data_IF_274323958234
#
_entry.id   IF_274323958234
#
_cell.length_a   1.000
_cell.length_b   1.000
_cell.length_c   1.000
_cell.angle_alpha   90.00
_cell.angle_beta   90.00
_cell.angle_gamma   90.00
#
_symmetry.space_group_name_H-M   'P 1'
#
loop_
_entity.id
_entity.type
_entity.pdbx_description
1 polymer ?
#
# COMPACT_ATOMS: atom_id res chain seq x y z
N UNK A 1 30.97 -24.88 -16.67
CA UNK A 1 29.88 -24.12 -15.99
C UNK A 1 30.00 -22.58 -16.03
N UNK A 2 29.33 -22.26 -16.80
CA UNK A 2 28.85 -20.40 -16.88
C UNK A 2 28.00 -19.92 -15.87
N UNK A 3 28.78 -19.41 -14.51
CA UNK A 3 27.72 -19.13 -13.44
C UNK A 3 26.94 -17.82 -14.25
N UNK A 4 25.55 -18.36 -14.42
CA UNK A 4 24.63 -17.54 -15.29
C UNK A 4 24.04 -16.72 -13.66
N UNK A 5 24.87 -15.71 -13.34
CA UNK A 5 24.27 -14.36 -12.77
C UNK A 5 23.28 -14.33 -13.14
N UNK A 6 22.07 -14.77 -12.18
CA UNK A 6 20.80 -14.31 -12.65
C UNK A 6 20.15 -12.95 -12.35
N UNK A 7 20.36 -12.23 -13.08
CA UNK A 7 19.81 -10.71 -12.58
C UNK A 7 18.57 -10.86 -12.20
N UNK A 8 18.56 -10.48 -10.58
CA UNK A 8 17.16 -10.30 -10.37
C UNK A 8 16.89 -8.61 -10.46
N UNK A 9 15.61 -8.64 -11.02
CA UNK A 9 15.42 -7.07 -11.23
C UNK A 9 14.72 -6.39 -9.50
N UNK A 10 15.35 -5.43 -9.37
CA UNK A 10 14.85 -4.84 -8.26
C UNK A 10 13.70 -4.36 -8.23
N UNK A 11 13.14 -4.53 -7.00
CA UNK A 11 11.57 -4.02 -6.30
C UNK A 11 11.77 -2.64 -5.74
N UNK A 12 11.59 -1.52 -6.71
CA UNK A 12 11.27 -0.44 -6.24
C UNK A 12 10.55 -0.17 -4.77
N UNK A 13 11.50 0.45 -3.77
CA UNK A 13 10.81 0.86 -2.30
C UNK A 13 10.97 2.37 -2.21
N UNK A 14 10.00 2.76 -1.69
CA UNK A 14 9.89 4.40 -1.77
C UNK A 14 9.96 4.59 0.02
N UNK A 15 11.47 4.91 0.75
CA UNK A 15 11.29 4.88 1.82
C UNK A 15 12.33 6.70 2.25
N UNK A 16 12.48 6.69 3.69
CA UNK A 16 13.21 7.87 4.29
C UNK A 16 12.53 8.01 5.60
N UNK A 17 13.78 8.07 6.57
CA UNK A 17 13.69 8.24 7.88
C UNK A 17 12.77 8.90 8.05
N UNK A 18 12.54 10.01 7.45
CA UNK A 18 11.53 11.43 7.73
C UNK A 18 9.72 10.76 7.68
N UNK A 19 9.70 9.54 7.21
CA UNK A 19 8.35 8.66 7.61
C UNK A 19 8.23 8.39 8.91
N UNK A 20 8.95 8.51 9.45
CA UNK A 20 9.14 7.60 11.09
C UNK A 20 9.00 8.84 11.87
N UNK A 21 7.72 8.53 12.81
CA UNK A 21 7.44 9.21 14.10
C UNK A 21 7.36 8.58 15.30
N UNK A 22 7.57 9.09 16.39
CA UNK A 22 7.01 8.08 17.48
C UNK A 22 5.42 8.81 18.15
N UNK A 23 4.48 8.20 17.51
CA UNK A 23 3.02 8.49 17.83
C UNK A 23 2.63 8.58 19.28
N UNK A 24 3.59 8.48 19.95
CA UNK A 24 3.19 8.12 21.75
C UNK A 24 2.02 7.65 22.34
N UNK A 25 1.16 6.24 21.54
CA UNK A 25 -0.01 5.80 21.48
C UNK A 25 0.60 3.95 21.57
N UNK A 26 -1.12 3.64 21.04
CA UNK A 26 -0.70 1.72 21.04
C UNK A 26 -0.73 1.87 19.68
N UNK A 27 -0.78 2.37 18.80
CA UNK A 27 -0.31 2.15 17.44
C UNK A 27 0.95 1.89 16.63
N UNK A 28 1.49 1.07 16.42
CA UNK A 28 2.73 1.05 16.22
C UNK A 28 3.34 2.18 14.54
N UNK A 29 1.71 2.03 13.59
CA UNK A 29 1.83 2.82 12.45
C UNK A 29 2.58 3.62 11.78
N UNK A 30 3.24 4.64 12.87
CA UNK A 30 4.27 5.80 12.65
C UNK A 30 5.38 5.63 12.69
N UNK A 31 6.33 4.57 13.43
CA UNK A 31 7.34 3.85 13.89
C UNK A 31 7.33 2.41 13.10
N UNK A 32 6.24 1.88 12.13
CA UNK A 32 6.43 0.85 11.63
C UNK A 32 7.18 0.47 10.13
N UNK A 33 7.23 1.39 9.49
CA UNK A 33 8.12 1.90 7.87
C UNK A 33 9.28 1.23 8.75
N UNK A 34 10.53 1.75 9.48
CA UNK A 34 11.51 1.64 9.65
C UNK A 34 11.84 0.14 10.24
N UNK A 35 11.15 -0.75 10.93
CA UNK A 35 11.43 -2.19 11.48
C UNK A 35 10.68 -2.53 10.27
N UNK A 36 10.11 -2.57 9.58
CA UNK A 36 9.60 -3.11 7.88
C UNK A 36 10.90 -3.25 7.12
N UNK A 37 11.52 -2.25 6.70
CA UNK A 37 12.76 -2.07 6.01
C UNK A 37 13.99 -2.82 6.60
N UNK A 38 14.28 -2.53 7.96
CA UNK A 38 15.09 -2.77 8.45
C UNK A 38 14.85 -4.69 8.29
N UNK A 39 13.63 -5.33 8.41
CA UNK A 39 13.50 -6.79 8.10
C UNK A 39 13.62 -7.17 6.90
N UNK A 40 13.09 -6.48 6.19
CA UNK A 40 13.46 -6.73 4.39
C UNK A 40 14.78 -6.52 3.57
N UNK A 41 15.39 -5.52 4.52
CA UNK A 41 17.03 -5.78 4.01
C UNK A 41 17.69 -6.66 5.09
N UNK A 42 17.30 -7.42 6.40
CA UNK A 42 18.10 -8.18 6.81
C UNK A 42 17.45 -9.76 6.01
N UNK A 43 16.77 -9.42 6.03
CA UNK A 43 15.95 -10.86 5.04
C UNK A 43 16.62 -11.25 2.78
N UNK A 44 17.49 -9.74 3.22
CA UNK A 44 17.82 -10.05 1.62
C UNK A 44 16.81 -9.71 0.37
N UNK A 45 15.46 -9.26 0.73
CA UNK A 45 14.79 -9.05 -0.09
C UNK A 45 15.73 -7.83 -1.61
N UNK A 46 14.77 -8.43 -2.96
CA UNK A 46 15.20 -7.75 -3.71
C UNK A 46 14.91 -6.09 -4.14
N UNK A 47 15.18 -5.30 -3.14
CA UNK A 47 14.50 -4.36 -3.31
C UNK A 47 15.54 -3.21 -3.16
N UNK A 48 15.61 -1.79 -4.14
CA UNK A 48 15.71 -0.82 -4.13
C UNK A 48 15.54 0.46 -3.71
N UNK A 49 16.19 0.91 -2.66
CA UNK A 49 15.78 2.15 -1.95
C UNK A 49 15.81 3.27 -2.77
N UNK A 50 14.54 4.12 -2.86
CA UNK A 50 14.69 5.51 -3.21
C UNK A 50 13.99 6.32 -2.21
N UNK A 51 14.90 7.54 -2.14
CA UNK A 51 14.35 8.48 -0.77
C UNK A 51 13.22 9.34 -1.92
N UNK A 52 11.52 9.28 -1.46
CA UNK A 52 10.52 10.31 -1.66
C UNK A 52 10.51 11.87 -1.49
N UNK A 53 9.92 12.49 -2.21
CA UNK A 53 10.02 13.94 -2.16
C UNK A 53 8.58 13.83 -1.15
N UNK A 54 8.59 14.54 -0.49
CA UNK A 54 7.13 14.74 0.72
C UNK A 54 6.17 15.73 -0.45
N UNK A 55 5.21 15.38 -0.11
CA UNK A 55 4.07 16.10 -1.02
C UNK A 55 3.93 17.54 -0.51
N UNK A 56 3.30 18.73 -1.36
CA UNK A 56 3.05 19.44 -0.58
C UNK A 56 1.84 20.25 0.26
N UNK A 57 1.86 21.17 0.31
CA UNK A 57 0.39 21.37 1.46
C UNK A 57 -0.69 21.64 0.34
N UNK A 58 -0.36 22.07 -1.04
CA UNK A 58 -1.03 22.04 -2.13
C UNK A 58 -1.96 21.10 -2.54
N UNK A 59 -0.82 19.74 -2.13
CA UNK A 59 -1.08 18.24 -2.90
C UNK A 59 -1.59 17.46 -2.27
N UNK A 60 -1.56 18.06 -0.51
CA UNK A 60 -2.48 17.62 0.50
C UNK A 60 -3.55 17.92 0.30
N UNK A 61 -3.86 19.45 0.09
CA UNK A 61 -4.85 20.51 0.09
C UNK A 61 -5.66 19.94 -1.10
N UNK A 62 -5.36 19.04 -2.01
CA UNK A 62 -6.41 18.13 -2.91
C UNK A 62 -7.57 16.99 -2.38
N UNK A 63 -6.89 17.06 -1.65
CA UNK A 63 -7.44 15.19 -1.33
C UNK A 63 -8.21 15.69 0.64
N UNK A 64 -7.88 17.20 0.84
CA UNK A 64 -8.13 17.32 2.36
C UNK A 64 -8.83 18.80 2.78
N UNK A 65 -9.70 19.15 3.70
CA UNK A 65 -9.87 20.92 3.89
C UNK A 65 -8.36 21.52 3.83
N UNK A 66 -8.03 22.49 3.05
CA UNK A 66 -7.06 23.00 3.61
C UNK A 66 -6.75 23.60 5.32
N UNK A 67 -7.65 24.05 5.43
CA UNK A 67 -7.90 24.61 7.58
C UNK A 67 -7.40 23.24 8.04
N UNK A 68 -7.73 22.48 7.71
CA UNK A 68 -7.68 20.52 8.47
C UNK A 68 -6.13 20.76 8.06
N UNK A 69 -5.65 20.48 6.69
CA UNK A 69 -4.09 20.10 6.71
C UNK A 69 -3.15 21.49 7.53
N UNK A 70 -3.72 22.73 7.63
CA UNK A 70 -3.06 24.01 8.03
C UNK A 70 -2.82 23.35 9.46
N UNK A 71 -4.11 22.89 10.35
CA UNK A 71 -4.29 22.84 11.39
C UNK A 71 -3.56 21.69 12.12
N UNK A 72 -3.36 20.47 11.29
CA UNK A 72 -2.56 19.45 11.66
C UNK A 72 -1.47 19.95 11.61
N UNK A 73 -0.77 20.29 10.79
CA UNK A 73 0.66 20.49 10.46
C UNK A 73 0.90 21.77 11.56
N UNK A 74 0.22 22.96 11.76
CA UNK A 74 0.89 23.31 13.02
C UNK A 74 0.60 23.01 14.46
N UNK A 75 0.24 21.81 14.14
CA UNK A 75 -0.44 21.54 15.81
C UNK A 75 -1.36 22.00 16.65
N UNK A 76 -2.29 22.65 16.09
CA UNK A 76 -3.36 23.25 16.56
C UNK A 76 -4.30 22.46 16.53
N UNK A 77 -5.20 21.43 15.38
CA UNK A 77 -5.78 20.20 15.35
C UNK A 77 -4.70 19.00 15.92
N UNK A 78 -5.72 18.11 16.36
CA UNK A 78 -5.40 16.58 16.54
C UNK A 78 -4.85 15.81 15.79
N UNK A 79 -4.15 15.29 14.95
CA UNK A 79 -3.51 14.13 14.00
C UNK A 79 -4.47 12.88 14.45
N UNK A 80 -4.05 11.44 13.93
CA UNK A 80 -5.37 10.64 14.12
C UNK A 80 -4.84 9.63 15.03
N UNK A 81 -3.78 9.87 15.60
CA UNK A 81 -3.42 9.10 16.98
C UNK A 81 -4.39 10.13 18.55
N UNK A 82 -4.70 11.24 17.95
CA UNK A 82 -5.27 11.61 18.71
C UNK A 82 -4.76 12.90 19.68
N UNK A 83 -3.39 12.94 19.44
CA UNK A 83 -2.50 14.26 20.01
C UNK A 83 -1.86 14.98 19.08
N UNK A 84 -1.01 16.22 19.45
CA UNK A 84 -0.69 17.02 18.38
C UNK A 84 0.35 16.70 18.54
N UNK A 85 1.40 15.68 17.92
CA UNK A 85 2.89 15.56 18.04
C UNK A 85 3.32 16.37 16.85
N UNK A 86 4.26 17.22 17.10
CA UNK A 86 5.34 18.10 16.02
C UNK A 86 6.19 16.88 15.44
N UNK A 87 6.80 15.58 15.66
CA UNK A 87 7.23 14.22 14.87
C UNK A 87 6.19 13.77 13.83
N UNK A 88 5.09 14.02 14.36
CA UNK A 88 3.82 12.85 13.74
C UNK A 88 3.78 14.29 12.21
N UNK A 89 3.45 15.28 12.83
CA UNK A 89 3.29 16.13 11.84
C UNK A 89 4.10 16.70 10.89
N UNK A 90 5.27 16.43 11.40
CA UNK A 90 6.67 16.33 10.54
C UNK A 90 6.84 15.16 9.45
N UNK A 91 6.03 14.07 9.78
CA UNK A 91 6.29 12.52 8.99
C UNK A 91 5.11 12.81 7.80
N UNK A 92 4.03 13.27 8.22
CA UNK A 92 2.66 13.18 7.35
C UNK A 92 3.03 13.24 5.63
N UNK A 93 3.73 14.81 5.16
CA UNK A 93 4.00 14.72 4.02
C UNK A 93 5.07 13.69 3.31
N UNK A 94 5.96 12.94 4.02
CA UNK A 94 6.79 12.23 3.68
C UNK A 94 5.99 10.72 3.22
N UNK A 95 5.33 10.14 4.44
CA UNK A 95 4.21 8.96 4.40
C UNK A 95 3.56 9.33 2.63
N UNK A 96 2.92 10.63 2.43
CA UNK A 96 2.04 10.14 1.59
C UNK A 96 2.63 10.59 0.32
N UNK A 97 4.22 11.57 0.33
CA UNK A 97 4.98 11.32 -0.80
C UNK A 97 5.52 10.21 -1.23
N UNK A 98 5.80 9.50 -0.37
CA UNK A 98 6.07 7.89 -0.69
C UNK A 98 5.23 7.19 -0.99
N UNK A 99 3.87 6.95 -1.02
CA UNK A 99 2.65 6.65 -2.33
C UNK A 99 2.63 6.79 -2.73
N UNK A 100 2.74 8.61 -3.16
CA UNK A 100 2.67 8.72 -4.67
C UNK A 100 3.79 8.46 -5.86
N UNK A 101 5.12 8.36 -4.93
CA UNK A 101 6.47 8.13 -5.81
C UNK A 101 6.71 7.13 -6.14
N UNK A 102 5.65 5.76 -5.32
CA UNK A 102 5.85 4.29 -5.44
C UNK A 102 4.59 3.95 -6.77
N UNK A 103 3.60 4.91 -6.51
CA UNK A 103 2.26 4.95 -7.47
C UNK A 103 3.09 5.19 -9.15
N UNK A 104 3.55 6.54 -8.85
CA UNK A 104 4.11 7.12 -10.03
C UNK A 104 5.80 5.57 -10.44
N UNK A 105 6.36 5.10 -10.12
CA UNK A 105 7.12 4.26 -10.54
C UNK A 105 6.74 2.86 -10.89
N UNK A 106 5.32 2.41 -10.09
CA UNK A 106 4.65 1.52 -10.81
C UNK A 106 4.03 1.73 -12.24
N UNK A 107 3.51 2.93 -12.54
CA UNK A 107 3.15 3.10 -14.07
C UNK A 107 4.35 3.27 -14.80
N UNK A 108 5.40 3.35 -14.57
CA UNK A 108 6.65 4.26 -15.26
C UNK A 108 6.86 2.50 -16.04
N UNK A 109 7.23 1.35 -14.87
CA UNK A 109 7.90 -0.28 -14.92
C UNK A 109 6.57 -0.67 -15.69
N UNK A 110 5.37 -0.43 -15.51
CA UNK A 110 3.90 -0.98 -15.56
C UNK A 110 4.11 -2.10 -14.81
N UNK A 111 4.49 -2.42 -13.47
CA UNK A 111 4.57 -3.65 -12.56
C UNK A 111 3.85 -2.97 -11.32
N UNK A 112 5.41 -2.73 -10.89
CA UNK A 112 5.08 -2.57 -9.22
C UNK A 112 5.42 -1.72 -8.64
N UNK A 113 5.44 -0.94 -7.28
CA UNK A 113 6.88 -0.35 -6.32
C UNK A 113 5.41 -0.66 -4.88
N UNK A 114 6.71 -0.29 -3.91
CA UNK A 114 6.37 -0.16 -2.44
C UNK A 114 6.67 0.93 -1.99
N UNK A 115 5.35 1.18 -1.15
CA UNK A 115 5.72 2.24 -0.15
C UNK A 115 5.46 1.69 1.30
N UNK A 116 6.37 1.73 2.40
CA UNK A 116 6.25 0.83 3.66
C UNK A 116 5.63 1.98 4.35
N UNK A 117 4.33 2.86 3.98
CA UNK A 117 4.09 3.88 4.99
C UNK A 117 2.31 2.88 5.28
N UNK A 118 1.57 3.30 6.74
CA UNK A 118 0.49 2.83 7.17
C UNK A 118 -0.17 3.85 7.33
N UNK A 119 -1.61 3.30 7.84
CA UNK A 119 -2.98 4.02 7.41
C UNK A 119 -3.70 4.46 6.48
N UNK A 120 -4.02 5.58 6.44
CA UNK A 120 -4.49 6.61 5.51
C UNK A 120 -5.99 6.65 5.40
N UNK A 121 -6.56 5.06 5.30
CA UNK A 121 -8.10 4.85 4.61
C UNK A 121 -9.01 5.80 5.81
N UNK A 122 -8.95 5.92 6.96
CA UNK A 122 -10.06 6.67 8.21
C UNK A 122 -9.78 8.10 8.04
N UNK A 123 -8.69 8.61 7.32
CA UNK A 123 -8.91 9.63 7.13
C UNK A 123 -9.75 10.58 6.29
N UNK A 124 -10.55 11.42 6.53
CA UNK A 124 -11.82 11.90 5.69
C UNK A 124 -10.86 13.23 5.26
N UNK A 125 -12.40 14.48 4.62
CA UNK A 125 -11.64 15.40 4.24
C UNK A 125 -11.60 16.39 4.83
N UNK A 126 -12.30 16.17 6.40
CA UNK A 126 -11.98 17.64 7.36
C UNK A 126 -11.72 16.90 8.86
N UNK A 127 -10.88 15.43 8.57
CA UNK A 127 -11.19 14.77 9.91
C UNK A 127 -9.74 13.55 9.70
N UNK A 128 -8.98 13.38 11.15
CA UNK A 128 -7.91 12.20 11.18
C UNK A 128 -9.07 11.34 12.15
N UNK A 129 -8.83 10.16 11.65
CA UNK A 129 -9.09 8.61 12.74
C UNK A 129 -8.57 7.92 12.55
N UNK A 130 -8.68 6.77 13.04
CA UNK A 130 -8.16 5.34 13.34
C UNK A 130 -6.90 5.72 13.13
N UNK A 131 -6.14 6.35 13.55
CA UNK A 131 -4.29 6.01 13.73
C UNK A 131 -4.18 7.15 11.98
N UNK A 132 -5.09 7.06 11.67
CA UNK A 132 -4.61 8.00 10.11
C UNK A 132 -4.99 9.14 10.12
N UNK A 133 -4.04 10.39 9.56
CA UNK A 133 -4.47 11.30 9.87
C UNK A 133 -4.44 12.43 8.34
N UNK A 134 -3.68 11.88 6.98
CA UNK A 134 -4.09 12.19 5.82
C UNK A 134 -4.38 11.09 5.10
N UNK A 135 -5.33 11.11 4.11
CA UNK A 135 -5.34 10.37 3.03
C UNK A 135 -3.84 10.14 1.84
N UNK A 136 -3.11 9.50 2.22
CA UNK A 136 -1.96 9.20 1.15
C UNK A 136 -2.28 8.60 -0.05
N UNK A 137 -3.57 7.82 -0.06
CA UNK A 137 -4.59 6.91 -0.89
C UNK A 137 -4.93 8.31 -1.74
N UNK A 138 -5.59 8.73 -1.57
CA UNK A 138 -6.31 10.09 -1.93
C UNK A 138 -5.92 10.99 -2.56
N UNK A 139 -4.73 11.17 -2.19
CA UNK A 139 -3.54 12.46 -1.99
C UNK A 139 -2.71 11.83 -3.70
N UNK A 140 -3.00 10.60 -3.76
CA UNK A 140 -1.83 9.96 -5.04
C UNK A 140 -2.49 10.19 -5.65
N UNK A 141 -4.50 9.67 -5.76
CA UNK A 141 -4.93 9.48 -6.75
C UNK A 141 -5.31 11.10 -7.52
N UNK A 142 -5.40 12.05 -6.47
CA UNK A 142 -5.85 13.15 -7.12
C UNK A 142 -4.47 14.24 -8.16
N UNK A 143 -2.80 13.49 -7.60
CA UNK A 143 -1.86 14.19 -7.70
C UNK A 143 -2.07 13.25 -9.35
N UNK A 144 -2.40 12.27 -9.49
CA UNK A 144 -1.71 11.52 -10.72
C UNK A 144 -3.02 12.04 -11.86
N UNK A 145 -4.14 12.22 -11.03
CA UNK A 145 -5.13 12.68 -12.01
C UNK A 145 -5.14 13.93 -12.50
N UNK A 146 -4.63 14.64 -12.01
CA UNK A 146 -4.63 16.09 -12.27
C UNK A 146 -3.35 16.46 -12.96
N UNK A 147 -2.19 15.39 -13.41
CA UNK A 147 -1.03 15.37 -14.22
C UNK A 147 -1.11 14.34 -15.02
N UNK A 148 -2.75 14.22 -15.55
CA UNK A 148 -2.98 13.37 -16.30
C UNK A 148 -2.42 11.86 -16.80
N UNK A 149 -1.58 11.61 -15.52
CA UNK A 149 -0.89 10.39 -15.76
C UNK A 149 -1.79 9.23 -15.88
N UNK A 150 -3.07 9.44 -15.27
CA UNK A 150 -4.23 8.41 -15.68
C UNK A 150 -5.47 9.00 -15.33
N UNK A 151 -6.79 7.76 -15.70
CA UNK A 151 -7.43 8.33 -16.02
C UNK A 151 -8.53 7.84 -14.64
N UNK A 152 -8.47 6.25 -14.59
CA UNK A 152 -8.60 5.41 -13.33
C UNK A 152 -8.26 4.60 -12.59
N UNK A 153 -8.05 4.99 -11.31
CA UNK A 153 -7.48 4.55 -10.35
C UNK A 153 -8.33 2.91 -9.50
N UNK A 154 -7.93 2.15 -9.63
CA UNK A 154 -8.05 1.49 -8.33
C UNK A 154 -7.80 1.59 -6.67
N UNK A 155 -8.65 1.58 -5.64
CA UNK A 155 -8.33 1.51 -4.26
C UNK A 155 -8.50 0.17 -4.21
N UNK A 156 -7.87 -1.08 -3.74
CA UNK A 156 -8.04 -2.22 -3.33
C UNK A 156 -7.43 -2.43 -1.87
N UNK A 157 -8.65 -2.31 -0.89
CA UNK A 157 -8.59 -1.81 0.41
C UNK A 157 -8.91 -3.39 1.19
N UNK A 158 -7.83 -4.15 1.40
CA UNK A 158 -7.75 -5.48 2.74
C UNK A 158 -7.31 -5.30 3.94
N UNK A 159 -7.58 -4.24 4.58
CA UNK A 159 -7.48 -3.60 5.92
C UNK A 159 -8.22 -4.48 6.68
N UNK A 160 -8.60 -5.11 7.79
CA UNK A 160 -10.00 -5.44 8.71
C UNK A 160 -10.84 -4.24 8.21
N UNK A 161 -10.50 -2.94 8.67
CA UNK A 161 -11.17 -1.98 8.75
C UNK A 161 -11.92 -1.17 7.38
N UNK A 162 -13.26 -1.04 7.92
CA UNK A 162 -13.27 -0.06 6.41
C UNK A 162 -13.09 1.75 6.28
N UNK A 163 -12.14 1.69 5.10
CA UNK A 163 -11.75 3.06 4.50
C UNK A 163 -12.81 4.10 4.56
N UNK A 164 -13.49 4.64 5.84
CA UNK A 164 -14.53 5.07 6.04
C UNK A 164 -14.18 6.58 5.21
N UNK A 165 -12.63 7.01 5.41
CA UNK A 165 -12.07 8.42 5.11
C UNK A 165 -12.35 8.43 3.78
N UNK A 166 -11.25 7.59 3.11
CA UNK A 166 -11.33 6.96 1.27
C UNK A 166 -12.76 7.45 0.73
N UNK A 167 -13.71 6.54 1.76
CA UNK A 167 -14.86 6.94 1.00
C UNK A 167 -15.68 8.10 0.81
N UNK A 168 -15.80 8.92 1.95
CA UNK A 168 -15.49 10.00 2.91
C UNK A 168 -15.22 11.16 1.51
N UNK A 169 -13.67 10.93 1.31
CA UNK A 169 -13.20 11.72 0.14
C UNK A 169 -13.75 11.51 -1.39
N UNK A 170 -13.80 10.75 -1.88
CA UNK A 170 -14.64 9.94 -2.80
C UNK A 170 -15.65 10.71 -3.27
N UNK A 171 -16.95 10.76 -2.03
CA UNK A 171 -18.22 11.19 -2.25
C UNK A 171 -18.09 12.91 -2.17
N UNK A 172 -17.40 13.54 -1.13
CA UNK A 172 -17.52 14.60 -1.22
C UNK A 172 -16.34 15.38 -2.42
N UNK A 173 -15.94 14.97 -3.36
CA UNK A 173 -15.01 15.03 -4.27
C UNK A 173 -15.38 15.05 -5.78
N UNK A 174 -16.72 13.64 -5.26
CA UNK A 174 -17.47 13.62 -6.94
C UNK A 174 -16.76 12.57 -7.74
N UNK A 175 -15.78 11.90 -6.96
CA UNK A 175 -14.69 11.02 -7.85
C UNK A 175 -14.92 9.26 -8.23
N UNK A 176 -16.60 8.86 -7.99
CA UNK A 176 -16.53 7.96 -8.42
C UNK A 176 -16.29 7.14 -9.51
N UNK A 177 -16.33 8.37 -10.32
CA UNK A 177 -16.21 7.87 -11.94
C UNK A 177 -14.80 7.00 -12.21
N UNK A 178 -13.53 8.34 -11.30
CA UNK A 178 -12.48 8.18 -10.84
C UNK A 178 -11.66 7.15 -10.78
N UNK A 179 -12.10 6.57 -9.29
CA UNK A 179 -12.01 5.51 -8.61
C UNK A 179 -12.65 4.80 -8.14
N UNK A 180 -12.21 3.50 -8.23
CA UNK A 180 -13.12 2.16 -8.53
C UNK A 180 -12.09 1.80 -6.32
N UNK A 181 -13.36 1.95 -5.81
CA UNK A 181 -12.61 1.71 -4.17
C UNK A 181 -13.27 0.44 -3.49
N UNK A 182 -12.69 -0.71 -2.99
CA UNK A 182 -13.40 -1.69 -2.99
C UNK A 182 -12.57 -2.24 -1.19
N UNK A 183 -13.45 -2.42 -0.52
CA UNK A 183 -12.78 -3.27 0.75
C UNK A 183 -13.87 -4.05 1.38
N UNK A 184 -13.80 -5.62 1.89
CA UNK A 184 -14.22 -6.69 2.50
C UNK A 184 -14.86 -6.12 3.93
N UNK A 185 -14.15 -5.32 4.81
CA UNK A 185 -15.35 -4.79 5.45
C UNK A 185 -16.52 -5.36 6.39
N UNK A 186 -17.61 -4.42 5.74
CA UNK A 186 -18.53 -4.93 5.33
C UNK A 186 -19.60 -6.03 5.59
N UNK A 187 -18.44 -7.18 4.65
CA UNK A 187 -18.90 -8.25 4.74
C UNK A 187 -18.09 -9.37 5.04
N UNK A 188 -17.01 -9.25 5.99
CA UNK A 188 -16.05 -10.40 6.35
C UNK A 188 -15.32 -9.68 7.37
N UNK A 189 -15.72 -10.48 8.62
CA UNK A 189 -15.34 -10.05 9.90
C UNK A 189 -15.49 -11.37 10.83
N UNK A 190 -15.33 -12.89 10.31
CA UNK A 190 -15.82 -13.64 10.61
C UNK A 190 -14.63 -14.81 10.17
N UNK A 191 -14.35 -15.62 11.21
CA UNK A 191 -13.38 -16.44 10.26
C UNK A 191 -13.99 -17.74 9.30
N UNK A 192 -15.12 -17.42 9.21
CA UNK A 192 -15.96 -18.71 8.00
C UNK A 192 -15.57 -17.34 6.63
N UNK A 193 -15.50 -17.17 6.63
CA UNK A 193 -16.03 -15.97 6.10
C UNK A 193 -14.81 -15.85 4.90
N UNK A 194 -13.47 -16.46 5.62
CA UNK A 194 -12.33 -16.47 4.97
C UNK A 194 -12.19 -16.89 3.62
N UNK A 195 -12.33 -18.48 3.56
CA UNK A 195 -12.40 -19.20 2.14
C UNK A 195 -13.33 -18.69 1.58
N UNK A 196 -14.52 -17.94 1.62
CA UNK A 196 -15.32 -17.40 0.32
C UNK A 196 -14.91 -16.52 -0.05
N UNK A 197 -14.34 -15.74 0.93
CA UNK A 197 -13.40 -14.53 0.16
C UNK A 197 -12.30 -14.94 -0.78
N UNK A 198 -11.86 -15.67 -0.07
CA UNK A 198 -10.03 -16.08 -1.08
C UNK A 198 -10.53 -16.50 -2.40
N UNK A 199 -11.75 -17.27 -2.17
CA UNK A 199 -12.57 -17.84 -3.51
C UNK A 199 -12.79 -17.03 -4.29
N UNK A 200 -13.39 -16.13 -3.74
CA UNK A 200 -14.22 -14.44 -4.44
C UNK A 200 -13.07 -14.10 -4.92
N UNK A 201 -12.26 -13.71 -4.62
CA UNK A 201 -11.28 -12.78 -4.50
C UNK A 201 -10.52 -12.65 -5.99
N UNK A 202 -10.26 -13.65 -6.54
CA UNK A 202 -10.14 -13.38 -7.99
C UNK A 202 -11.21 -12.50 -9.03
N UNK A 203 -12.12 -13.07 -9.00
CA UNK A 203 -13.56 -12.43 -9.12
C UNK A 203 -13.60 -10.51 -9.00
N UNK A 204 -13.52 -10.49 -7.62
CA UNK A 204 -13.25 -9.28 -7.28
C UNK A 204 -12.32 -8.49 -7.91
N UNK A 205 -11.09 -9.05 -8.23
CA UNK A 205 -10.18 -8.18 -9.13
C UNK A 205 -10.14 -7.85 -10.71
N UNK A 206 -11.48 -8.13 -10.87
CA UNK A 206 -11.93 -7.77 -12.30
C UNK A 206 -12.62 -6.44 -12.47
N UNK A 207 -13.21 -5.91 -11.07
CA UNK A 207 -13.49 -4.88 -10.85
C UNK A 207 -12.49 -3.57 -11.53
N UNK A 208 -11.26 -3.90 -10.93
CA UNK A 208 -10.02 -3.35 -12.03
C UNK A 208 -9.96 -3.48 -13.00
N UNK A 209 -10.14 -4.00 -13.77
CA UNK A 209 -9.27 -4.42 -15.31
C UNK A 209 -9.96 -3.06 -16.16
N UNK A 210 -10.07 -2.22 -15.98
CA UNK A 210 -9.89 -0.58 -16.67
C UNK A 210 -9.32 0.41 -15.78
N UNK A 211 -8.19 -0.02 -14.63
CA UNK A 211 -7.75 0.83 -13.84
C UNK A 211 -6.52 1.36 -14.45
N UNK A 212 -5.62 2.12 -14.79
CA UNK A 212 -4.45 2.55 -15.22
C UNK A 212 -3.61 2.30 -14.01
N UNK A 213 -3.93 1.90 -12.89
CA UNK A 213 -2.91 1.27 -11.55
C UNK A 213 -4.29 1.17 -10.18
N UNK A 214 -3.40 0.22 -9.79
CA UNK A 214 -4.43 -0.02 -8.60
C UNK A 214 -3.64 0.17 -7.02
N UNK A 215 -3.62 0.87 -6.08
CA UNK A 215 -3.40 1.58 -4.81
C UNK A 215 -3.76 0.00 -4.04
N UNK A 216 -3.05 -0.76 -3.44
CA UNK A 216 -3.34 -1.89 -2.70
C UNK A 216 -2.92 -1.39 -1.12
N UNK A 217 -3.86 -1.39 -0.52
CA UNK A 217 -3.58 -1.80 1.53
C UNK A 217 -3.34 -2.82 1.52
N UNK A 218 -2.25 -3.55 1.85
CA UNK A 218 -1.97 -4.80 2.30
C UNK A 218 -1.89 -4.55 3.92
N UNK A 219 -3.27 -4.52 4.22
CA UNK A 219 -3.26 -4.69 6.10
C UNK A 219 -2.86 -6.13 6.34
N UNK A 220 -2.39 -6.01 7.96
CA UNK A 220 -1.96 -7.12 8.20
C UNK A 220 -2.71 -7.67 9.67
N UNK A 221 -3.68 -6.41 9.84
CA UNK A 221 -4.72 -6.55 10.90
C UNK A 221 -5.97 -7.22 10.76
N UNK A 222 -6.68 -8.13 9.11
CA UNK A 222 -7.43 -8.99 9.18
C UNK A 222 -6.93 -10.00 9.91
N UNK A 223 -5.47 -10.49 10.44
CA UNK A 223 -5.21 -11.32 11.16
C UNK A 223 -5.97 -12.18 12.62
N UNK A 224 -6.15 -13.18 12.65
CA UNK A 224 -7.13 -13.78 13.40
C UNK A 224 -6.70 -13.37 15.25
N UNK A 225 -5.32 -13.45 14.85
CA UNK A 225 -5.00 -13.02 16.21
C UNK A 225 -4.47 -11.52 16.86
N UNK A 226 -5.01 -10.42 15.68
CA UNK A 226 -4.94 -9.11 15.94
C UNK A 226 -5.98 -8.01 17.14
N UNK A 227 -5.73 -7.73 17.68
CA UNK A 227 -6.10 -7.09 18.82
C UNK A 227 -7.38 -6.44 18.17
N UNK A 228 -7.68 -6.03 17.27
CA UNK A 228 -8.58 -5.00 16.45
C UNK A 228 -9.63 -5.71 15.85
N UNK A 229 -9.82 -7.00 15.52
CA UNK A 229 -10.36 -7.99 14.53
C UNK A 229 -9.86 -8.88 13.85
N UNK A 230 -10.34 -9.79 13.41
CA UNK A 230 -9.65 -10.13 12.20
C UNK A 230 -10.07 -11.80 11.89
N UNK A 231 -9.81 -12.39 10.62
CA UNK A 231 -10.59 -13.72 10.30
C UNK A 231 -10.08 -14.03 9.11
N UNK A 232 -8.67 -13.98 8.88
CA UNK A 232 -7.70 -14.79 8.40
C UNK A 232 -6.74 -15.15 8.83
N UNK A 233 -6.09 -16.19 8.81
CA UNK A 233 -4.58 -16.67 9.17
C UNK A 233 -3.33 -16.33 8.57
N UNK A 234 -2.52 -16.54 9.33
CA UNK A 234 -1.17 -16.16 8.62
C UNK A 234 -1.57 -16.70 6.79
N UNK A 235 -1.87 -18.08 6.63
CA UNK A 235 -1.42 -18.00 5.70
C UNK A 235 -2.68 -18.06 4.84
N UNK A 236 -3.58 -17.63 5.30
CA UNK A 236 -4.94 -17.18 4.38
C UNK A 236 -4.30 -15.60 4.01
N UNK A 237 -3.81 -14.92 4.92
CA UNK A 237 -3.32 -13.54 4.11
C UNK A 237 -2.37 -13.83 3.56
N UNK A 238 -1.38 -14.48 3.79
CA UNK A 238 -0.27 -14.94 1.88
C UNK A 238 -0.91 -15.39 1.01
N UNK A 239 -2.11 -16.33 1.15
CA UNK A 239 -2.72 -16.60 -0.13
C UNK A 239 -3.61 -15.84 -0.56
N UNK A 240 -4.31 -14.76 0.23
CA UNK A 240 -4.63 -13.26 -0.53
C UNK A 240 -3.82 -12.55 -1.25
N UNK A 241 -2.68 -12.12 -0.85
CA UNK A 241 -1.39 -11.55 -1.06
C UNK A 241 -1.26 -11.74 -2.42
N UNK A 242 -0.70 -13.37 -2.58
CA UNK A 242 -0.54 -14.26 -3.70
C UNK A 242 -1.29 -13.98 -4.96
N UNK A 243 -2.90 -13.89 -4.36
CA UNK A 243 -3.87 -13.68 -5.62
C UNK A 243 -3.81 -12.56 -6.47
N UNK A 244 -3.91 -11.45 -5.44
CA UNK A 244 -4.12 -9.99 -5.43
C UNK A 244 -2.59 -10.16 -6.46
N UNK A 245 -1.39 -10.13 -6.83
CA UNK A 245 -0.39 -9.61 -7.48
C UNK A 245 -0.26 -10.65 -8.28
N UNK A 246 -0.29 -12.00 -8.11
CA UNK A 246 -0.05 -12.81 -9.28
C UNK A 246 -1.18 -11.76 -10.55
N UNK A 247 -2.84 -11.78 -9.71
CA UNK A 247 -3.99 -11.10 -11.01
C UNK A 247 -3.74 -10.03 -11.46
N UNK A 248 -3.04 -8.93 -10.54
CA UNK A 248 -3.01 -7.95 -11.57
C UNK A 248 -1.70 -7.73 -12.15
N UNK A 249 -0.70 -8.54 -12.09
CA UNK A 249 0.87 -8.42 -13.04
C UNK A 249 0.37 -9.19 -13.95
N UNK A 250 -0.42 -10.36 -13.91
CA UNK A 250 -0.70 -11.06 -15.33
C UNK A 250 -1.88 -10.09 -16.19
N UNK A 251 -2.48 -9.59 -15.45
CA UNK A 251 -3.03 -8.43 -16.45
C UNK A 251 -2.71 -7.47 -16.90
N UNK A 252 -1.45 -7.16 -16.39
CA UNK A 252 -0.78 -6.03 -17.21
C UNK A 252 -0.80 -4.79 -16.47
N UNK A 253 -1.87 -5.03 -15.01
CA UNK A 253 -2.40 -3.88 -13.83
C UNK A 253 -0.84 -3.55 -13.33
N UNK A 254 -0.25 -2.21 -13.27
CA UNK A 254 -0.01 -1.84 -12.57
C UNK A 254 -0.40 -1.78 -10.99
N UNK A 255 0.85 -2.16 -10.29
CA UNK A 255 0.35 -1.72 -8.72
C UNK A 255 1.15 -1.74 -7.66
N UNK A 256 0.69 -0.08 -7.07
CA UNK A 256 1.80 0.24 -6.09
C UNK A 256 1.04 -0.08 -4.58
N UNK A 257 1.80 -0.52 -3.68
CA UNK A 257 1.12 -1.11 -2.35
C UNK A 257 1.76 -0.47 -1.14
N UNK A 258 1.30 0.02 0.17
CA UNK A 258 1.67 0.29 1.50
C UNK A 258 0.66 -0.74 2.54
N UNK A 259 1.90 -0.71 3.38
CA UNK A 259 1.03 -1.16 4.48
C UNK A 259 -0.05 -0.51 5.01
N UNK A 260 -1.14 -1.58 6.10
CA UNK A 260 -1.89 -0.50 6.53
C UNK A 260 -1.76 -0.88 7.54
N UNK A 261 -3.14 -1.33 8.78
CA UNK A 261 -3.15 -2.25 10.28
C UNK A 261 -2.17 -2.89 10.52
N UNK A 262 -2.28 -3.33 11.64
CA UNK A 262 -1.36 -4.39 12.09
C UNK A 262 -1.02 -4.11 13.39
N UNK A 263 -1.84 -4.78 14.81
CA UNK A 263 -1.72 -4.47 16.09
C UNK A 263 -1.14 -5.55 16.71
N UNK A 264 -0.99 -6.61 16.29
CA UNK A 264 0.03 -7.99 17.47
C UNK A 264 1.24 -7.43 17.93
N UNK A 265 1.18 -7.94 18.84
CA UNK A 265 2.44 -7.96 19.69
C UNK A 265 3.26 -8.87 20.34
N UNK A 266 4.44 -9.30 20.51
CA UNK A 266 5.42 -10.35 20.74
C UNK A 266 5.33 -10.45 22.59
N UNK A 267 5.79 -11.20 23.27
CA UNK A 267 5.86 -11.51 24.51
C UNK A 267 6.80 -9.93 24.85
N UNK A 268 7.53 -9.75 23.99
CA UNK A 268 8.43 -8.32 24.61
C UNK A 268 7.97 -6.97 24.55
N UNK A 269 6.46 -6.74 23.62
CA UNK A 269 6.10 -6.02 23.30
C UNK A 269 6.28 -4.95 22.06
N UNK A 270 6.81 -6.18 21.54
CA UNK A 270 7.71 -5.52 19.69
C UNK A 270 6.51 -5.95 19.13
N UNK A 271 6.49 -5.80 17.64
CA UNK A 271 5.65 -5.95 16.23
C UNK A 271 6.05 -7.40 15.77
N UNK A 272 6.56 -7.78 15.82
CA UNK A 272 7.52 -9.06 15.30
C UNK A 272 6.12 -10.06 14.20
N UNK A 273 5.22 -10.15 14.75
CA UNK A 273 4.02 -10.80 14.34
C UNK A 273 3.43 -9.99 13.01
N UNK A 274 3.61 -8.92 13.16
CA UNK A 274 2.89 -7.80 12.17
C UNK A 274 4.18 -8.01 11.23
N UNK A 275 5.51 -7.64 11.32
CA UNK A 275 6.44 -7.96 10.76
C UNK A 275 6.36 -9.25 9.69
N UNK A 276 6.58 -10.27 10.17
CA UNK A 276 6.70 -11.32 9.55
C UNK A 276 5.42 -11.77 8.86
N UNK A 277 4.20 -11.20 9.06
CA UNK A 277 2.63 -11.01 8.19
C UNK A 277 3.64 -10.22 6.64
N UNK A 278 4.49 -8.84 6.91
CA UNK A 278 4.44 -7.92 6.11
C UNK A 278 6.01 -8.70 4.99
N UNK A 279 6.48 -9.63 6.04
CA UNK A 279 7.26 -10.13 4.99
C UNK A 279 6.96 -11.24 4.38
N UNK A 280 5.50 -11.70 4.56
CA UNK A 280 4.83 -12.94 3.26
C UNK A 280 4.62 -11.88 2.38
N UNK A 281 4.00 -10.87 3.21
CA UNK A 281 3.15 -10.31 1.53
C UNK A 281 4.34 -9.50 0.68
N UNK A 282 5.63 -9.32 1.19
CA UNK A 282 6.92 -8.92 -0.08
C UNK A 282 7.22 -9.78 -0.62
N UNK A 283 6.94 -10.87 0.33
CA UNK A 283 7.55 -12.23 -0.79
C UNK A 283 6.97 -12.93 -1.80
N UNK A 284 5.58 -12.59 -1.41
CA UNK A 284 4.31 -12.82 -2.51
C UNK A 284 4.67 -11.46 -3.88
N UNK A 285 4.89 -10.96 -3.20
CA UNK A 285 5.21 -9.26 -4.22
C UNK A 285 6.50 -10.06 -4.98
N UNK A 286 7.49 -10.20 -4.38
CA UNK A 286 8.70 -10.36 -5.10
C UNK A 286 8.50 -11.51 -5.83
N UNK A 287 7.87 -12.77 -5.71
CA UNK A 287 7.81 -13.75 -6.83
C UNK A 287 6.96 -13.35 -7.78
N UNK A 288 5.98 -13.18 -7.59
CA UNK A 288 4.74 -12.20 -8.68
C UNK A 288 6.09 -11.47 -9.57
N UNK A 289 6.56 -10.55 -8.86
CA UNK A 289 7.47 -9.63 -9.80
C UNK A 289 9.38 -10.40 -10.49
N UNK A 290 9.18 -11.29 -9.96
CA UNK A 290 10.58 -11.95 -10.70
C UNK A 290 10.03 -12.70 -11.64
N UNK A 291 8.45 -13.72 -11.28
CA UNK A 291 7.96 -14.27 -12.46
C UNK A 291 7.37 -13.61 -13.97
N UNK A 292 7.31 -12.15 -13.50
CA UNK A 292 6.38 -11.18 -14.42
C UNK A 292 7.95 -10.61 -15.19
N UNK A 293 9.25 -10.14 -14.78
CA UNK A 293 10.32 -9.82 -15.35
C UNK A 293 10.76 -11.26 -16.13
N UNK A 294 10.88 -12.37 -15.80
CA UNK A 294 11.24 -13.36 -16.84
C UNK A 294 10.55 -13.45 -18.16
N UNK A 295 8.81 -13.45 -18.00
CA UNK A 295 8.02 -13.10 -18.56
C UNK A 295 8.39 -12.41 -20.20
N UNK A 296 8.33 -11.21 -19.53
CA UNK A 296 8.97 -10.25 -20.09
C UNK A 296 10.02 -10.23 -20.69
N UNK A 297 11.09 -10.58 -20.38
CA UNK A 297 12.45 -11.15 -21.07
C UNK A 297 12.87 -12.18 -22.15
N UNK A 298 11.85 -13.23 -22.03
CA UNK A 298 11.40 -14.09 -22.96
C UNK A 298 10.30 -13.52 -24.38
N UNK A 299 9.74 -12.81 -23.81
CA UNK A 299 9.01 -11.98 -25.17
C UNK A 299 9.48 -11.16 -25.58
N UNK A 300 10.51 -10.62 -24.81
CA UNK A 300 11.40 -9.49 -25.93
C UNK A 300 12.90 -9.94 -26.14
N UNK A 301 13.26 -11.68 -26.14
CA UNK A 301 14.20 -12.10 -26.70
C UNK A 301 13.89 -12.27 -27.94
N UNK A 302 14.73 -11.73 -29.28
CA UNK A 302 14.62 -12.64 -30.45
C UNK A 302 14.67 -13.36 -30.70
N UNK A 303 13.28 -14.04 -31.12
CA UNK A 303 13.30 -15.26 -31.28
C UNK A 303 13.96 -15.62 -32.69
N UNK A 304 15.12 -16.84 -32.70
CA UNK A 304 15.70 -17.13 -33.55
C UNK A 304 15.16 -17.08 -35.02
N UNK A 305 14.98 -15.91 -35.70
CA UNK A 305 14.65 -15.15 -36.96
C UNK A 305 15.87 -16.72 -38.15
N UNK A 306 15.42 -17.60 -37.91
CA UNK A 306 15.82 -18.67 -39.04
C UNK A 306 16.16 -18.42 -40.23
N UNK A 307 17.54 -17.90 -40.60
CA UNK A 307 17.99 -17.61 -42.18
C UNK A 307 17.79 -19.15 -42.74
N UNK A 308 16.96 -19.07 -43.22
CA UNK A 308 16.32 -20.14 -44.15
C UNK A 308 17.31 -19.24 -45.31
N UNK A 309 17.97 -20.92 -45.95
CA UNK A 309 19.53 -19.62 -47.00
C UNK A 309 18.70 -19.28 -48.17
#
# INVERSE_FOLDING_TARGET
MTVRLSFRPSIPVFYSDHMVAESGGFSPSAAKPAQVMAEWQRLAFPIEVFSPRPVSIEELSAAHEPAFVQGVLAGTIKNGFGNKSEAVASSLRHTSGAMLAAAQAALINGMGAVAPCSGFHHAGYRYASGFCTFNGLMVTVLCLLTQTQVRRVGILDLDEHWGDGTHDIIEHLGLQAQVEHYSPASTCYLEEHAEPFLAELPRTLERFSDCDLVLYQAGADPHVDDPLGGWLTTEQLRVRDQIVFDRLLQRGIPVAWNLAGGYQRDSSGGIQPVLDIHNNTMAEFARAWEQTCEARLAKGSPGNRSLRP
#
